data_IF_652658182216
#
_entry.id   IF_652658182216
#
_cell.length_a   1.000
_cell.length_b   1.000
_cell.length_c   1.000
_cell.angle_alpha   90.00
_cell.angle_beta   90.00
_cell.angle_gamma   90.00
#
_symmetry.space_group_name_H-M   'P 1'
#
loop_
_entity.id
_entity.type
_entity.pdbx_description
1 polymer ?
#
# COMPACT_ATOMS: atom_id res chain seq x y z
N UNK A 1 22.92 91.33 36.32
CA UNK A 1 24.07 90.68 35.38
C UNK A 1 24.16 89.12 36.24
N UNK A 2 23.27 88.49 35.42
CA UNK A 2 23.73 87.34 35.82
C UNK A 2 24.42 85.96 34.61
N UNK A 3 25.31 85.85 34.48
CA UNK A 3 25.61 85.21 33.42
C UNK A 3 26.02 83.35 33.65
N UNK A 4 25.64 83.37 32.60
CA UNK A 4 24.98 81.84 32.02
C UNK A 4 26.47 80.99 31.99
N UNK A 5 26.79 79.83 32.81
CA UNK A 5 27.86 79.00 32.76
C UNK A 5 27.45 78.16 31.79
N UNK A 6 28.17 78.36 30.56
CA UNK A 6 28.38 77.32 29.44
C UNK A 6 28.59 75.88 29.86
N UNK A 7 28.05 75.02 30.23
CA UNK A 7 27.90 73.44 30.64
C UNK A 7 28.14 72.15 29.89
N UNK A 8 28.35 72.58 28.57
CA UNK A 8 28.67 71.18 27.69
C UNK A 8 30.57 70.82 27.48
N UNK A 9 30.91 69.95 27.83
CA UNK A 9 32.39 70.04 27.93
C UNK A 9 32.33 69.19 26.55
N UNK A 10 33.20 69.34 25.84
CA UNK A 10 33.45 68.84 24.59
C UNK A 10 33.60 67.31 24.46
N UNK A 11 34.21 66.95 25.32
CA UNK A 11 33.95 65.10 25.87
C UNK A 11 32.55 64.84 25.36
N UNK A 12 31.89 65.81 25.95
CA UNK A 12 30.25 65.45 25.99
C UNK A 12 29.43 65.61 24.90
N UNK A 13 29.79 66.54 24.22
CA UNK A 13 29.42 66.80 22.92
C UNK A 13 30.33 65.84 21.83
N UNK A 14 31.42 65.17 21.56
CA UNK A 14 31.82 64.06 21.34
C UNK A 14 31.04 62.28 21.08
N UNK A 15 31.08 62.27 22.59
CA UNK A 15 29.99 61.32 23.12
C UNK A 15 28.46 60.52 22.72
N UNK A 16 27.99 62.19 22.58
CA UNK A 16 26.70 62.59 22.38
C UNK A 16 26.38 62.43 21.03
N UNK A 17 27.45 62.57 20.09
CA UNK A 17 27.28 62.49 18.10
C UNK A 17 27.77 60.96 17.95
N UNK A 18 28.64 60.35 18.85
CA UNK A 18 29.14 58.89 18.44
C UNK A 18 27.72 57.85 18.93
N UNK A 19 27.14 58.34 19.70
CA UNK A 19 25.90 57.70 20.37
C UNK A 19 24.47 57.85 19.14
N UNK A 20 24.10 58.88 18.63
CA UNK A 20 23.41 59.25 17.80
C UNK A 20 23.67 58.72 16.58
N UNK A 21 24.64 58.48 16.23
CA UNK A 21 25.30 57.81 14.88
C UNK A 21 25.31 56.24 15.02
N UNK A 22 25.76 55.92 16.59
CA UNK A 22 24.89 54.45 16.28
C UNK A 22 23.72 53.82 16.56
N UNK A 23 22.97 55.06 16.78
CA UNK A 23 21.65 54.57 17.13
C UNK A 23 20.77 55.07 15.33
N UNK A 24 21.14 56.01 15.01
CA UNK A 24 20.07 56.18 13.59
C UNK A 24 20.96 54.77 12.59
N UNK A 25 22.03 54.57 12.79
CA UNK A 25 22.31 53.25 11.46
C UNK A 25 21.96 51.61 12.26
N UNK A 26 21.69 52.11 13.55
CA UNK A 26 20.68 50.67 13.95
C UNK A 26 19.54 50.63 13.36
N UNK A 27 19.07 51.88 13.54
CA UNK A 27 17.40 51.99 13.14
C UNK A 27 17.42 52.20 11.83
N UNK A 28 18.17 52.51 11.24
CA UNK A 28 18.07 52.34 9.36
C UNK A 28 18.24 51.00 8.81
N UNK A 29 18.95 50.09 10.04
CA UNK A 29 19.39 48.56 10.10
C UNK A 29 18.15 48.29 9.99
N UNK A 30 17.29 48.20 10.97
CA UNK A 30 15.73 47.90 11.33
C UNK A 30 14.74 48.07 10.35
N UNK A 31 14.78 49.59 9.87
CA UNK A 31 13.83 49.94 9.14
C UNK A 31 14.09 49.62 7.52
N UNK A 32 15.02 49.17 7.05
CA UNK A 32 16.00 48.37 5.71
C UNK A 32 15.16 46.92 5.72
N UNK A 33 15.18 45.86 7.01
CA UNK A 33 15.42 45.01 7.17
C UNK A 33 13.55 44.69 7.48
N UNK A 34 13.06 45.82 7.97
CA UNK A 34 11.26 45.43 7.95
C UNK A 34 10.19 45.81 6.65
N UNK A 35 11.21 46.97 5.68
CA UNK A 35 10.70 47.62 4.39
C UNK A 35 11.13 46.30 3.28
N UNK A 36 11.59 45.34 4.14
CA UNK A 36 11.79 43.98 2.87
C UNK A 36 10.77 43.53 3.21
N UNK A 37 9.40 43.80 2.81
CA UNK A 37 8.12 43.25 2.26
C UNK A 37 8.18 42.74 0.89
N UNK A 38 8.40 41.41 0.72
CA UNK A 38 8.45 40.61 -0.87
C UNK A 38 7.09 40.67 -0.95
N UNK A 39 7.31 41.44 -2.40
CA UNK A 39 6.25 40.89 -3.29
C UNK A 39 5.70 40.23 -4.05
N UNK A 40 5.22 39.19 -2.96
CA UNK A 40 4.63 37.82 -4.02
C UNK A 40 3.19 38.30 -5.01
N UNK A 41 3.30 39.78 -5.59
CA UNK A 41 2.81 39.91 -6.59
C UNK A 41 3.06 39.22 -8.38
N UNK A 42 4.18 38.86 -8.66
CA UNK A 42 4.76 38.32 -9.61
C UNK A 42 5.54 37.11 -9.77
N UNK A 43 5.58 36.33 -8.73
CA UNK A 43 5.30 35.07 -8.63
C UNK A 43 4.39 34.60 -9.48
N UNK A 44 4.02 34.53 -11.09
CA UNK A 44 2.90 33.22 -10.92
C UNK A 44 4.02 32.21 -11.49
N UNK A 45 3.59 30.88 -10.79
CA UNK A 45 4.51 29.94 -10.82
C UNK A 45 3.89 29.38 -12.20
N UNK A 46 5.46 29.49 -13.30
CA UNK A 46 5.27 28.67 -13.84
C UNK A 46 5.51 27.70 -13.67
N UNK A 47 4.52 26.59 -14.07
CA UNK A 47 4.78 25.01 -13.63
C UNK A 47 5.30 24.55 -15.14
N UNK A 48 6.53 24.35 -15.20
CA UNK A 48 7.24 23.70 -15.87
C UNK A 48 7.60 22.17 -15.28
N UNK A 49 6.80 21.14 -16.47
CA UNK A 49 6.42 20.19 -15.66
C UNK A 49 7.96 19.80 -15.54
N UNK A 50 8.80 19.32 -14.11
CA UNK A 50 9.30 18.67 -13.78
C UNK A 50 9.10 17.36 -14.60
N UNK A 51 10.35 17.06 -15.18
CA UNK A 51 10.04 15.54 -15.80
C UNK A 51 9.93 15.16 -14.52
N UNK A 52 8.70 14.25 -14.19
CA UNK A 52 8.14 13.29 -13.25
C UNK A 52 9.78 12.16 -13.24
N UNK A 53 10.88 11.76 -12.51
CA UNK A 53 11.86 11.12 -12.27
C UNK A 53 11.65 9.90 -12.50
N UNK A 54 9.98 9.10 -12.60
CA UNK A 54 9.22 7.74 -12.40
C UNK A 54 8.67 7.64 -13.61
N UNK A 55 8.67 8.98 -14.79
CA UNK A 55 8.04 8.89 -15.72
C UNK A 55 7.91 7.32 -16.59
N UNK A 56 9.50 7.08 -16.93
CA UNK A 56 9.53 5.62 -17.40
C UNK A 56 9.45 4.32 -16.87
N UNK A 57 9.53 4.78 -15.40
CA UNK A 57 9.24 3.58 -14.69
C UNK A 57 8.15 2.24 -15.18
N UNK A 58 8.32 0.89 -14.90
CA UNK A 58 7.70 -0.02 -14.87
C UNK A 58 6.91 -0.14 -13.64
N UNK A 59 5.32 -0.41 -13.69
CA UNK A 59 4.55 -0.68 -12.57
C UNK A 59 4.06 -2.52 -12.62
N UNK A 60 4.49 -2.62 -11.50
CA UNK A 60 4.41 -3.60 -10.53
C UNK A 60 3.02 -3.87 -9.73
N UNK A 61 2.11 -4.83 -10.28
CA UNK A 61 0.23 -4.64 -9.60
C UNK A 61 0.30 -6.13 -9.04
N UNK A 62 0.70 -6.42 -7.96
CA UNK A 62 -0.21 -7.95 -7.38
C UNK A 62 -1.68 -7.75 -6.65
N UNK A 63 -2.35 -8.14 -7.93
CA UNK A 63 -3.87 -7.84 -7.83
C UNK A 63 -4.49 -9.34 -6.87
N UNK A 64 -3.59 -9.59 -6.48
CA UNK A 64 -3.96 -11.16 -5.20
C UNK A 64 -3.76 -10.75 -3.95
N UNK A 65 -2.87 -9.81 -3.60
CA UNK A 65 -2.36 -8.84 -2.24
C UNK A 65 -3.10 -7.37 -2.59
N UNK A 66 -3.66 -6.81 -3.33
CA UNK A 66 -4.40 -6.05 -3.34
C UNK A 66 -3.04 -4.73 -3.17
N UNK A 67 -1.93 -4.57 -4.04
CA UNK A 67 -1.06 -3.41 -3.82
C UNK A 67 -0.21 -3.27 -5.30
N UNK A 68 0.48 -1.89 -5.64
CA UNK A 68 0.85 -1.99 -6.43
C UNK A 68 2.10 -0.68 -6.20
N UNK A 69 3.10 -1.03 -6.78
CA UNK A 69 4.46 -0.15 -7.13
C UNK A 69 5.22 -0.04 -7.95
N UNK A 70 5.89 1.03 -8.45
CA UNK A 70 6.53 1.56 -9.70
C UNK A 70 7.91 1.17 -9.32
N UNK A 71 8.52 0.67 -10.39
CA UNK A 71 9.96 0.52 -10.44
C UNK A 71 11.02 0.87 -11.67
N UNK A 72 12.15 1.29 -11.59
CA UNK A 72 13.08 1.75 -12.71
C UNK A 72 13.34 0.76 -13.54
N UNK A 73 13.37 1.06 -14.74
CA UNK A 73 13.62 -0.30 -16.36
C UNK A 73 14.78 -0.81 -15.98
N UNK A 74 15.71 -0.33 -14.90
CA UNK A 74 17.38 -0.95 -14.88
C UNK A 74 17.11 -2.00 -13.95
N UNK A 75 15.74 -2.86 -13.25
CA UNK A 75 16.00 -3.41 -12.16
C UNK A 75 16.02 -4.61 -13.39
N UNK A 76 17.15 -5.69 -13.13
CA UNK A 76 17.14 -6.83 -14.01
C UNK A 76 15.91 -7.59 -13.88
N UNK A 77 15.44 -8.05 -12.89
CA UNK A 77 14.24 -8.95 -12.66
C UNK A 77 13.57 -8.49 -11.09
N UNK A 78 11.77 -8.65 -11.48
CA UNK A 78 10.91 -8.79 -10.52
C UNK A 78 10.50 -10.51 -10.59
N UNK A 79 10.82 -10.76 -9.31
CA UNK A 79 9.85 -12.31 -9.42
C UNK A 79 9.55 -13.05 -7.86
N UNK A 80 7.89 -13.20 -8.44
CA UNK A 80 6.98 -13.54 -7.53
C UNK A 80 7.32 -15.04 -7.15
N UNK A 81 7.56 -15.93 -6.09
CA UNK A 81 7.78 -16.88 -5.63
C UNK A 81 7.30 -16.76 -3.90
N UNK A 82 6.80 -18.59 -3.12
CA UNK A 82 6.64 -18.50 -2.16
C UNK A 82 7.78 -18.92 -0.92
N UNK A 83 7.79 -19.15 0.12
CA UNK A 83 8.07 -19.19 0.84
C UNK A 83 8.33 -21.31 1.03
N UNK A 84 8.77 -22.01 2.01
CA UNK A 84 8.60 -23.23 2.45
C UNK A 84 7.37 -23.21 3.30
N UNK A 85 7.18 -22.14 4.31
CA UNK A 85 5.67 -21.87 4.97
C UNK A 85 4.35 -21.34 4.23
N UNK A 86 4.33 -21.13 2.78
CA UNK A 86 3.72 -20.99 2.05
C UNK A 86 3.93 -19.26 2.07
N UNK A 87 4.41 -18.82 3.01
CA UNK A 87 4.44 -17.25 2.92
C UNK A 87 4.86 -16.43 1.39
N UNK A 88 3.91 -15.41 0.54
CA UNK A 88 4.25 -15.04 -0.28
C UNK A 88 5.25 -14.02 -0.27
N UNK A 89 6.12 -14.38 -1.32
CA UNK A 89 7.31 -12.93 -1.14
C UNK A 89 7.24 -12.72 -2.60
N UNK A 90 8.19 -11.37 -3.11
CA UNK A 90 8.22 -11.36 -4.11
C UNK A 90 9.95 -10.67 -4.00
N UNK A 91 10.73 -11.17 -4.81
CA UNK A 91 12.00 -11.04 -4.67
C UNK A 91 12.41 -9.71 -6.14
N UNK A 92 12.85 -8.43 -5.37
CA UNK A 92 13.80 -8.16 -6.45
C UNK A 92 14.94 -7.70 -6.77
N UNK A 93 15.80 -7.88 -8.20
CA UNK A 93 16.82 -7.92 -8.33
C UNK A 93 17.12 -6.11 -9.17
N UNK A 94 18.12 -5.17 -8.76
CA UNK A 94 18.35 -4.30 -9.21
C UNK A 94 19.39 -4.06 -9.74
N UNK A 95 19.98 -5.04 -9.90
CA UNK A 95 21.82 -5.18 -11.00
C UNK A 95 22.13 -6.66 -10.83
N UNK A 96 22.93 -6.96 -11.87
CA UNK A 96 23.48 -8.26 -12.15
C UNK A 96 24.33 -8.47 -11.16
N UNK A 97 24.26 -8.94 -10.10
CA UNK A 97 25.20 -9.92 -9.27
C UNK A 97 24.19 -11.49 -9.11
N UNK A 98 25.71 -11.99 -8.75
CA UNK A 98 25.35 -13.41 -8.99
C UNK A 98 24.33 -13.95 -7.88
N UNK A 99 22.86 -14.27 -8.31
CA UNK A 99 21.94 -15.19 -7.89
C UNK A 99 21.98 -15.66 -6.08
N UNK A 100 22.37 -15.02 -5.37
CA UNK A 100 21.74 -14.80 -3.80
C UNK A 100 21.77 -14.04 -3.19
N UNK A 101 21.83 -12.69 -3.90
CA UNK A 101 21.72 -11.74 -2.46
C UNK A 101 20.57 -11.02 -3.83
N UNK A 102 19.48 -10.86 -2.61
CA UNK A 102 18.44 -9.57 -3.50
C UNK A 102 18.77 -8.25 -2.65
N UNK A 103 18.36 -7.32 -3.80
CA UNK A 103 18.21 -6.19 -3.44
C UNK A 103 16.60 -5.35 -2.44
N UNK A 104 15.77 -6.41 -2.93
CA UNK A 104 14.60 -5.64 -1.94
C UNK A 104 13.95 -7.07 -2.16
N UNK A 105 13.06 -7.07 -1.24
CA UNK A 105 11.85 -8.18 -0.96
C UNK A 105 10.36 -7.31 -0.24
N UNK A 106 9.45 -8.16 -1.02
CA UNK A 106 7.85 -7.46 -0.47
C UNK A 106 6.88 -9.29 -0.08
N UNK A 107 7.06 -9.18 1.29
CA UNK A 107 6.63 -10.20 1.65
C UNK A 107 4.90 -10.01 2.46
N UNK A 108 4.25 -10.84 1.75
CA UNK A 108 3.00 -10.77 2.55
C UNK A 108 2.61 -11.67 3.55
N UNK A 109 2.27 -11.38 5.06
CA UNK A 109 1.89 -12.44 5.75
C UNK A 109 0.31 -12.17 6.12
N UNK A 110 -0.52 -13.41 6.07
CA UNK A 110 -1.75 -13.19 6.05
C UNK A 110 -2.35 -13.01 7.50
N UNK A 111 -1.75 -12.75 8.37
CA UNK A 111 -2.31 -12.25 9.66
C UNK A 111 -1.69 -10.57 9.86
N UNK A 112 -2.49 -10.03 10.87
CA UNK A 112 -2.75 -8.86 10.93
C UNK A 112 -1.35 -7.90 11.62
N UNK A 113 -0.78 -7.42 11.99
CA UNK A 113 0.69 -6.43 12.31
C UNK A 113 1.24 -7.17 13.21
N UNK A 114 0.88 -6.96 14.66
CA UNK A 114 0.48 -7.26 15.92
C UNK A 114 0.78 -8.76 15.73
N UNK A 115 0.42 -9.93 15.37
CA UNK A 115 0.44 -11.49 14.92
C UNK A 115 1.53 -11.32 14.39
N UNK A 116 2.34 -10.97 13.35
CA UNK A 116 3.36 -10.99 12.76
C UNK A 116 4.75 -9.90 13.67
N UNK A 117 4.54 -9.17 14.24
CA UNK A 117 5.48 -8.80 14.96
C UNK A 117 5.28 -9.45 16.37
N UNK A 118 4.72 -9.66 17.10
CA UNK A 118 4.71 -11.22 18.32
C UNK A 118 5.28 -12.40 18.07
N UNK A 119 5.23 -12.85 16.65
CA UNK A 119 4.93 -14.64 15.97
C UNK A 119 6.75 -14.35 15.33
N UNK A 120 6.46 -13.51 14.62
CA UNK A 120 8.07 -13.63 13.78
C UNK A 120 9.59 -12.65 14.32
N UNK A 121 10.55 -13.53 14.32
CA UNK A 121 11.66 -13.73 15.48
C UNK A 121 12.63 -12.48 15.04
N UNK A 122 12.16 -11.91 14.02
CA UNK A 122 12.88 -10.58 13.16
C UNK A 122 12.20 -9.43 14.15
N UNK A 123 10.79 -9.62 14.27
CA UNK A 123 10.38 -8.35 15.24
C UNK A 123 9.98 -8.69 16.48
N UNK A 124 10.21 -9.79 16.70
CA UNK A 124 9.54 -9.90 18.20
C UNK A 124 10.82 -9.26 18.87
N UNK A 125 10.10 -8.50 19.39
CA UNK A 125 10.25 -7.46 21.03
C UNK A 125 11.32 -6.30 20.53
N UNK A 126 11.64 -6.17 19.21
CA UNK A 126 11.87 -5.05 18.41
C UNK A 126 10.98 -3.76 18.53
N UNK A 127 11.32 -2.80 18.86
CA UNK A 127 11.10 -1.67 18.84
C UNK A 127 10.76 -0.73 17.31
N UNK A 128 10.14 -0.65 16.58
CA UNK A 128 9.86 -0.02 15.35
C UNK A 128 9.47 1.84 15.55
N UNK A 129 9.90 2.09 14.65
CA UNK A 129 9.26 3.58 14.40
C UNK A 129 8.40 3.72 13.29
N UNK A 130 7.25 4.56 14.24
CA UNK A 130 6.31 4.97 13.24
C UNK A 130 6.68 6.13 11.96
N UNK A 131 6.41 5.95 10.40
CA UNK A 131 6.32 6.88 9.44
C UNK A 131 5.61 6.73 8.40
N UNK A 132 4.89 7.55 7.59
CA UNK A 132 4.18 8.05 7.05
C UNK A 132 5.33 8.52 5.41
N UNK A 133 4.54 7.54 4.54
CA UNK A 133 5.48 7.52 3.06
C UNK A 133 4.53 7.12 2.14
N UNK A 134 4.43 7.94 1.26
CA UNK A 134 3.18 8.04 -0.24
C UNK A 134 1.80 7.99 0.57
N UNK A 135 1.24 8.45 1.77
CA UNK A 135 0.47 8.32 2.11
C UNK A 135 -0.34 7.22 3.43
N UNK A 136 0.97 6.19 3.17
CA UNK A 136 0.75 4.81 4.13
C UNK A 136 1.28 4.80 4.99
N UNK A 137 1.04 4.28 6.44
CA UNK A 137 1.71 4.60 7.71
C UNK A 137 2.30 3.33 7.61
N UNK A 138 3.71 3.18 8.10
CA UNK A 138 4.81 2.31 8.15
C UNK A 138 5.14 2.22 9.71
N UNK A 139 5.64 0.74 9.88
CA UNK A 139 6.31 0.91 11.18
C UNK A 139 7.81 0.44 10.39
N UNK A 140 9.22 0.89 10.78
CA UNK A 140 10.26 1.15 10.15
C UNK A 140 10.97 0.28 11.30
N UNK A 141 11.75 -0.67 11.16
CA UNK A 141 12.94 -1.60 11.60
C UNK A 141 14.11 -1.48 10.90
N UNK A 142 14.92 -1.48 11.89
CA UNK A 142 15.94 -1.57 11.12
C UNK A 142 16.74 -3.17 11.03
N UNK A 143 17.47 -3.45 10.33
CA UNK A 143 17.95 -4.84 10.32
C UNK A 143 18.99 -4.97 10.78
N UNK A 144 19.44 -5.95 11.47
CA UNK A 144 20.44 -6.08 12.26
C UNK A 144 21.26 -7.42 12.04
N UNK A 145 22.64 -7.86 11.41
CA UNK A 145 23.26 -9.00 10.57
C UNK A 145 23.34 -9.59 12.10
N UNK A 146 23.50 -11.06 11.75
CA UNK A 146 23.89 -11.97 12.67
C UNK A 146 24.73 -12.03 13.96
N UNK A 147 25.64 -10.48 13.86
CA UNK A 147 26.57 -10.66 14.91
C UNK A 147 25.93 -9.56 15.53
N UNK A 148 24.76 -8.90 15.60
CA UNK A 148 23.94 -7.88 16.07
C UNK A 148 24.28 -6.66 15.82
N UNK A 149 25.40 -6.79 14.07
CA UNK A 149 25.87 -5.56 14.10
C UNK A 149 24.55 -4.52 13.06
N UNK A 150 24.49 -3.45 13.17
CA UNK A 150 23.24 -3.26 11.93
C UNK A 150 23.47 -2.70 10.59
N UNK A 151 23.00 -3.28 10.08
CA UNK A 151 23.05 -3.41 8.11
C UNK A 151 22.22 -1.83 7.97
N UNK A 152 23.38 -1.80 6.63
CA UNK A 152 22.29 -0.69 5.73
C UNK A 152 21.52 -1.39 4.59
N UNK A 153 20.16 -1.66 5.91
CA UNK A 153 18.70 -2.24 5.41
C UNK A 153 17.64 -1.99 6.60
N UNK A 154 16.50 -1.44 6.23
CA UNK A 154 15.47 -1.82 7.12
C UNK A 154 14.12 -2.44 6.43
N UNK A 155 13.20 -2.71 7.03
CA UNK A 155 11.86 -3.38 6.82
C UNK A 155 11.07 -2.45 7.30
N UNK A 156 10.03 -2.04 6.35
CA UNK A 156 8.79 -1.51 6.19
C UNK A 156 7.51 -2.15 6.26
N UNK A 157 6.94 -2.23 7.56
CA UNK A 157 5.48 -3.30 7.86
C UNK A 157 4.64 -2.38 7.92
N UNK A 158 3.51 -2.79 7.29
CA UNK A 158 1.95 -1.70 7.50
C UNK A 158 0.63 -3.28 7.23
N UNK A 159 0.08 -2.24 8.03
CA UNK A 159 -1.38 -3.71 7.95
C UNK A 159 -2.20 -3.13 6.79
N UNK A 160 -2.94 -3.83 6.24
CA UNK A 160 -4.19 -3.22 5.27
C UNK A 160 -4.73 -4.91 5.11
N UNK A 161 -6.09 -4.67 4.97
CA UNK A 161 -7.28 -5.99 4.92
C UNK A 161 -7.03 -6.97 5.74
N UNK A 162 -6.39 -7.09 7.08
CA UNK A 162 -5.48 -7.98 7.98
C UNK A 162 -4.52 -8.80 7.51
N UNK A 163 -4.03 -7.72 6.88
CA UNK A 163 -2.93 -8.87 6.14
C UNK A 163 -1.63 -7.66 6.55
N UNK A 164 -0.14 -7.99 6.74
CA UNK A 164 1.21 -8.01 6.96
C UNK A 164 1.54 -7.72 5.47
N UNK A 165 2.25 -6.54 5.31
CA UNK A 165 2.90 -6.25 3.92
C UNK A 165 4.73 -5.68 4.32
N UNK A 166 5.49 -6.15 4.70
CA UNK A 166 7.26 -6.15 4.88
C UNK A 166 7.51 -5.52 3.74
N UNK A 167 8.25 -4.60 3.63
CA UNK A 167 8.80 -4.61 2.37
C UNK A 167 10.45 -4.38 2.85
N UNK A 168 11.15 -4.98 2.56
CA UNK A 168 12.87 -4.86 3.05
C UNK A 168 13.54 -4.73 1.80
N UNK A 169 14.64 -3.54 2.48
CA UNK A 169 15.40 -3.34 1.00
C UNK A 169 16.61 -2.60 1.92
N UNK A 170 17.30 -1.98 1.16
CA UNK A 170 18.15 -1.25 1.49
C UNK A 170 17.46 0.53 1.69
N UNK A 171 17.87 1.42 2.10
CA UNK A 171 17.61 3.39 2.32
C UNK A 171 17.05 3.58 0.90
N UNK A 172 17.90 3.21 0.16
CA UNK A 172 17.63 4.06 -1.27
C UNK A 172 16.58 3.21 -2.05
N UNK A 173 16.59 1.84 -2.18
CA UNK A 173 15.66 0.76 -3.14
C UNK A 173 13.99 0.85 -2.24
N UNK A 174 14.46 0.87 -1.22
CA UNK A 174 13.31 0.99 0.10
C UNK A 174 12.04 2.44 -0.47
N UNK A 175 12.79 3.54 -0.33
CA UNK A 175 12.24 4.72 -0.51
C UNK A 175 12.39 5.01 -2.29
N UNK A 176 12.85 4.28 -3.15
CA UNK A 176 11.86 4.16 -4.63
C UNK A 176 10.58 3.35 -4.54
N UNK A 177 10.48 1.82 -3.74
CA UNK A 177 9.35 1.03 -3.83
C UNK A 177 8.90 2.19 -3.08
N UNK A 178 8.45 2.40 -1.79
CA UNK A 178 7.58 3.02 -0.81
C UNK A 178 6.76 4.16 -1.48
N UNK A 179 7.52 5.33 -2.23
CA UNK A 179 7.40 6.31 -2.59
C UNK A 179 6.23 6.40 -3.82
N UNK A 180 6.37 5.25 -4.05
CA UNK A 180 5.43 4.85 -5.37
C UNK A 180 3.83 3.73 -4.80
N UNK A 181 4.33 3.22 -3.32
CA UNK A 181 3.59 1.82 -3.36
C UNK A 181 2.57 2.39 -2.79
N UNK A 182 1.38 2.23 -3.28
CA UNK A 182 -0.36 1.87 -2.66
C UNK A 182 -0.73 0.65 -2.98
N UNK A 183 -1.96 0.75 -1.90
CA UNK A 183 -3.02 -0.11 -1.86
C UNK A 183 -3.56 -0.50 -2.99
N UNK A 184 -4.23 -1.47 -3.67
CA UNK A 184 -5.11 -1.24 -4.87
C UNK A 184 -6.43 -1.59 -4.36
N UNK A 185 -7.52 -1.01 -4.52
CA UNK A 185 -8.85 -1.62 -4.09
C UNK A 185 -9.18 -1.03 -2.83
N UNK A 186 -10.19 0.19 -2.64
CA UNK A 186 -11.28 0.85 -2.11
C UNK A 186 -11.83 1.17 -3.60
N UNK A 187 -13.43 0.14 -3.36
CA UNK A 187 -14.60 0.74 -4.43
C UNK A 187 -13.87 0.65 -6.09
N UNK A 188 -14.73 -0.48 -6.66
CA UNK A 188 -15.47 -0.59 -7.89
C UNK A 188 -14.92 -0.09 -9.37
N UNK A 189 -14.63 -1.03 -9.99
CA UNK A 189 -13.99 -1.34 -11.26
C UNK A 189 -14.20 0.14 -12.59
N UNK A 190 -13.93 -0.11 -13.62
CA UNK A 190 -12.88 -0.81 -14.73
C UNK A 190 -11.96 -0.21 -15.81
N UNK A 191 -10.65 -1.31 -15.67
CA UNK A 191 -10.10 -1.22 -17.32
C UNK A 191 -8.94 -1.82 -17.13
N UNK A 192 -9.28 -3.04 -18.27
CA UNK A 192 -7.98 -4.69 -17.75
C UNK A 192 -6.62 -4.24 -18.64
N UNK A 193 -5.72 -4.18 -18.39
CA UNK A 193 -4.43 -4.47 -18.82
C UNK A 193 -3.61 -5.82 -19.04
N UNK A 194 -3.78 -6.17 -20.52
CA UNK A 194 -2.90 -7.36 -20.78
C UNK A 194 -3.07 -8.56 -20.56
N UNK A 195 -3.88 -9.43 -20.83
CA UNK A 195 -3.40 -10.95 -21.20
C UNK A 195 -4.56 -11.88 -20.40
N UNK A 196 -5.56 -11.31 -19.36
CA UNK A 196 -6.24 -12.24 -18.74
C UNK A 196 -7.85 -11.38 -18.58
N UNK A 197 -9.03 -12.54 -18.90
CA UNK A 197 -10.22 -11.74 -18.50
C UNK A 197 -10.91 -12.04 -16.98
N UNK A 198 -11.78 -11.56 -16.46
CA UNK A 198 -12.26 -11.61 -15.58
C UNK A 198 -13.84 -12.28 -15.13
N UNK A 199 -13.67 -13.57 -14.75
CA UNK A 199 -15.07 -14.15 -14.26
C UNK A 199 -15.40 -13.44 -12.51
N UNK A 200 -16.76 -13.17 -12.51
CA UNK A 200 -17.15 -12.31 -11.35
C UNK A 200 -18.82 -12.98 -10.90
N UNK A 201 -19.09 -12.50 -9.93
CA UNK A 201 -20.90 -13.11 -10.03
C UNK A 201 -20.71 -12.99 -8.28
N UNK A 202 -22.50 -13.33 -8.17
CA UNK A 202 -23.08 -13.49 -6.46
C UNK A 202 -23.53 -14.71 -6.51
N UNK A 203 -23.37 -15.46 -5.27
CA UNK A 203 -23.53 -16.75 -4.90
C UNK A 203 -24.90 -16.69 -3.86
N UNK A 204 -25.90 -16.99 -3.89
CA UNK A 204 -27.05 -16.72 -2.97
C UNK A 204 -26.89 -17.90 -2.34
N UNK A 205 -26.85 -17.86 -0.84
CA UNK A 205 -26.23 -18.87 -0.18
C UNK A 205 -27.74 -18.81 0.31
N UNK A 206 -28.50 -20.64 0.44
CA UNK A 206 -30.10 -20.42 0.79
C UNK A 206 -30.00 -20.82 2.37
N UNK A 207 -31.30 -20.42 2.37
CA UNK A 207 -31.61 -20.18 4.04
C UNK A 207 -30.83 -21.03 4.98
N UNK A 208 -30.14 -20.95 5.56
CA UNK A 208 -29.98 -21.79 6.87
C UNK A 208 -30.52 -21.57 8.34
N UNK A 209 -31.87 -21.41 8.00
CA UNK A 209 -32.88 -21.51 9.29
C UNK A 209 -33.85 -22.78 9.52
N UNK A 210 -33.46 -23.09 10.60
CA UNK A 210 -34.26 -24.88 10.77
C UNK A 210 -36.00 -24.20 11.43
N UNK A 211 -36.04 -23.04 11.63
CA UNK A 211 -37.59 -22.52 11.66
C UNK A 211 -37.64 -21.10 10.75
N UNK A 212 -38.65 -21.51 9.93
CA UNK A 212 -39.16 -20.33 9.54
C UNK A 212 -40.09 -19.24 10.80
N UNK A 213 -40.16 -18.29 11.02
CA UNK A 213 -40.50 -17.30 11.79
C UNK A 213 -41.71 -16.43 10.43
N UNK A 214 -42.99 -16.78 10.35
CA UNK A 214 -43.51 -15.99 9.33
C UNK A 214 -43.12 -14.17 9.41
N UNK A 215 -42.84 -13.90 8.63
CA UNK A 215 -42.70 -12.45 8.47
C UNK A 215 -40.92 -12.01 8.44
N UNK A 216 -39.52 -13.09 8.81
CA UNK A 216 -38.53 -12.47 8.53
C UNK A 216 -37.67 -12.67 7.34
N UNK A 217 -37.39 -11.83 6.86
CA UNK A 217 -36.33 -12.55 5.56
C UNK A 217 -35.29 -13.08 5.95
N UNK A 218 -34.70 -14.51 5.75
CA UNK A 218 -33.57 -14.79 6.09
C UNK A 218 -32.65 -15.15 5.22
N UNK A 219 -31.65 -13.40 6.02
CA UNK A 219 -30.50 -13.13 4.69
C UNK A 219 -29.56 -14.12 5.25
N UNK A 220 -28.02 -14.63 4.31
CA UNK A 220 -27.76 -15.40 5.44
C UNK A 220 -26.50 -14.33 6.15
N UNK A 221 -25.96 -14.78 7.30
CA UNK A 221 -24.63 -13.62 7.94
C UNK A 221 -23.42 -13.87 6.84
N UNK A 222 -22.67 -12.89 7.05
CA UNK A 222 -21.73 -12.39 6.45
C UNK A 222 -20.79 -13.43 6.58
N UNK A 223 -20.75 -14.14 7.87
CA UNK A 223 -19.91 -14.89 8.08
C UNK A 223 -20.32 -16.51 7.51
N UNK A 224 -21.54 -16.97 7.06
CA UNK A 224 -22.28 -17.71 6.34
C UNK A 224 -21.76 -17.48 4.72
N UNK A 225 -21.91 -16.49 4.70
CA UNK A 225 -21.07 -16.73 3.11
C UNK A 225 -19.81 -16.66 2.76
N UNK A 226 -18.78 -16.31 3.32
CA UNK A 226 -17.48 -16.29 3.86
C UNK A 226 -17.21 -17.60 3.96
N UNK A 227 -17.81 -18.97 4.67
CA UNK A 227 -17.70 -19.89 5.00
C UNK A 227 -17.88 -20.39 3.14
N UNK A 228 -18.63 -19.81 2.43
CA UNK A 228 -18.22 -21.03 0.89
C UNK A 228 -17.59 -21.19 0.11
N UNK A 229 -17.08 -21.47 -0.58
CA UNK A 229 -15.93 -21.51 -1.54
C UNK A 229 -16.52 -21.52 -3.04
N UNK A 230 -16.06 -21.05 -3.83
CA UNK A 230 -16.33 -21.14 -5.53
C UNK A 230 -14.38 -21.42 -5.97
N UNK A 231 -14.76 -22.13 -6.65
CA UNK A 231 -13.66 -23.22 -7.25
C UNK A 231 -13.83 -22.83 -8.92
N UNK A 232 -12.22 -22.86 -9.44
CA UNK A 232 -12.70 -22.62 -11.31
C UNK A 232 -12.04 -23.88 -11.34
N UNK A 233 -12.50 -24.70 -12.30
CA UNK A 233 -12.12 -25.56 -12.63
C UNK A 233 -11.48 -25.94 -14.72
N UNK A 234 -10.42 -26.51 -14.89
CA UNK A 234 -10.13 -26.90 -16.49
C UNK A 234 -11.59 -27.65 -16.97
N UNK A 235 -11.55 -27.80 -18.23
CA UNK A 235 -12.63 -28.73 -18.51
C UNK A 235 -11.94 -30.07 -18.36
N UNK A 236 -10.87 -30.49 -19.02
CA UNK A 236 -10.36 -32.15 -18.06
C UNK A 236 -10.68 -32.29 -15.91
N UNK A 237 -11.44 -31.05 -15.79
CA UNK A 237 -11.67 -31.67 -13.79
C UNK A 237 -10.06 -30.98 -12.96
N UNK A 238 -9.41 -30.23 -13.45
CA UNK A 238 -8.29 -30.17 -12.47
C UNK A 238 -8.66 -28.68 -12.26
N UNK A 239 -8.45 -28.48 -10.81
CA UNK A 239 -8.57 -27.09 -9.97
C UNK A 239 -7.65 -26.09 -10.87
N UNK A 240 -7.94 -24.99 -10.46
CA UNK A 240 -7.27 -23.81 -11.45
C UNK A 240 -7.06 -22.74 -10.42
N UNK A 241 -8.39 -22.71 -9.23
CA UNK A 241 -8.51 -21.61 -8.75
C UNK A 241 -9.17 -21.95 -7.97
N UNK A 242 -9.32 -21.53 -6.75
CA UNK A 242 -10.48 -21.19 -5.84
C UNK A 242 -10.34 -19.74 -4.28
N UNK A 243 -11.71 -19.61 -3.98
CA UNK A 243 -11.66 -18.78 -3.28
C UNK A 243 -12.51 -19.04 -2.38
N UNK A 244 -12.77 -17.98 -1.43
CA UNK A 244 -14.06 -18.43 -0.18
C UNK A 244 -14.78 -16.75 -0.56
N UNK A 245 -15.90 -16.63 -0.80
CA UNK A 245 -17.17 -15.98 -0.62
C UNK A 245 -16.56 -14.63 -0.48
N UNK A 246 -16.98 -13.48 -0.49
CA UNK A 246 -16.70 -12.30 0.40
C UNK A 246 -18.04 -12.24 1.43
N UNK A 247 -18.33 -11.38 2.34
CA UNK A 247 -19.34 -10.64 3.15
C UNK A 247 -20.55 -10.84 2.75
N UNK A 248 -21.02 -10.39 1.38
CA UNK A 248 -21.54 -10.24 0.73
C UNK A 248 -22.02 -11.19 -0.53
N UNK A 249 -21.31 -12.25 -0.59
CA UNK A 249 -21.93 -13.55 -1.12
C UNK A 249 -20.77 -13.51 -2.73
N UNK A 250 -20.12 -12.45 -2.71
CA UNK A 250 -19.62 -12.15 -4.53
C UNK A 250 -18.53 -12.94 -4.59
N UNK A 251 -17.98 -13.06 -5.59
CA UNK A 251 -16.84 -13.97 -6.36
C UNK A 251 -16.33 -13.13 -6.97
N UNK A 252 -14.76 -13.36 -7.43
CA UNK A 252 -14.05 -12.84 -8.80
C UNK A 252 -12.52 -13.64 -9.22
N UNK A 253 -12.73 -14.15 -10.27
CA UNK A 253 -11.14 -14.89 -10.61
C UNK A 253 -10.51 -13.84 -11.79
N UNK A 254 -9.39 -13.87 -11.77
CA UNK A 254 -8.61 -13.07 -13.13
C UNK A 254 -8.03 -14.42 -13.91
N UNK A 255 -8.79 -14.74 -15.20
CA UNK A 255 -8.25 -16.16 -15.73
C UNK A 255 -7.88 -16.27 -17.21
N UNK A 256 -6.84 -16.55 -17.41
CA UNK A 256 -6.62 -16.56 -18.99
C UNK A 256 -7.29 -17.07 -19.69
N UNK A 257 -7.34 -16.55 -20.81
CA UNK A 257 -8.51 -16.64 -22.07
C UNK A 257 -8.69 -18.68 -22.28
N UNK A 258 -9.93 -19.21 -22.04
CA UNK A 258 -10.41 -20.72 -21.77
C UNK A 258 -11.79 -20.60 -21.02
N UNK A 259 -12.02 -22.22 -21.51
CA UNK A 259 -13.28 -22.39 -21.38
C UNK A 259 -12.80 -23.39 -19.58
N UNK A 260 -13.85 -22.72 -18.85
CA UNK A 260 -13.99 -23.33 -17.37
C UNK A 260 -15.21 -23.86 -17.24
N UNK A 261 -14.92 -24.56 -16.06
CA UNK A 261 -16.69 -25.13 -14.98
C UNK A 261 -16.37 -24.67 -13.91
N UNK A 262 -16.80 -23.96 -13.10
CA UNK A 262 -17.54 -23.27 -12.09
C UNK A 262 -18.05 -23.82 -11.07
N UNK A 263 -17.21 -24.80 -9.69
CA UNK A 263 -17.84 -25.29 -8.80
C UNK A 263 -17.97 -24.99 -7.77
N UNK A 264 -19.05 -24.71 -7.21
CA UNK A 264 -19.19 -24.42 -5.59
C UNK A 264 -19.32 -25.10 -4.40
N UNK A 265 -19.30 -25.08 -3.02
CA UNK A 265 -19.43 -25.88 -2.14
C UNK A 265 -21.07 -26.04 -2.18
N UNK A 266 -20.99 -27.27 -1.59
CA UNK A 266 -22.65 -28.03 -1.35
C UNK A 266 -22.58 -27.74 -0.58
N UNK A 267 -23.51 -28.84 0.42
CA UNK A 267 -23.77 -28.83 2.42
C UNK A 267 -22.62 -28.94 2.83
N UNK A 268 -21.34 -29.80 2.00
CA UNK A 268 -20.20 -29.63 2.99
C UNK A 268 -19.51 -28.18 2.60
N UNK A 269 -19.15 -27.42 3.42
CA UNK A 269 -18.94 -26.06 3.23
C UNK A 269 -17.46 -26.32 2.49
N UNK A 270 -16.38 -27.20 2.94
CA UNK A 270 -15.08 -27.07 2.32
C UNK A 270 -14.71 -27.60 1.10
N UNK A 271 -16.14 -28.19 0.58
CA UNK A 271 -15.90 -29.12 -0.14
C UNK A 271 -16.71 -28.76 -1.71
N UNK A 272 -15.88 -28.23 -2.77
CA UNK A 272 -16.26 -28.16 -4.03
C UNK A 272 -16.62 -28.92 -5.30
N UNK A 273 -17.82 -29.56 -4.80
CA UNK A 273 -18.98 -30.56 -5.53
C UNK A 273 -19.49 -30.67 -6.25
N UNK A 274 -20.52 -28.74 -5.97
CA UNK A 274 -21.33 -28.87 -6.93
C UNK A 274 -21.08 -27.92 -8.30
N UNK A 275 -21.16 -28.57 -9.23
CA UNK A 275 -21.54 -27.89 -10.43
C UNK A 275 -22.53 -26.50 -10.93
N UNK A 276 -21.99 -25.63 -11.38
CA UNK A 276 -22.82 -24.18 -10.94
C UNK A 276 -23.00 -23.73 -12.81
N UNK A 277 -21.91 -23.83 -13.32
CA UNK A 277 -22.10 -23.82 -15.20
C UNK A 277 -20.84 -23.85 -15.39
N UNK A 278 -20.57 -23.49 -16.62
CA UNK A 278 -19.37 -23.46 -17.40
C UNK A 278 -19.09 -21.60 -18.54
N UNK A 279 -18.42 -21.38 -17.96
CA UNK A 279 -18.07 -19.96 -18.72
C UNK A 279 -16.76 -20.19 -19.50
N UNK A 280 -16.82 -19.19 -21.09
CA UNK A 280 -15.76 -18.83 -21.64
C UNK A 280 -15.40 -17.50 -21.21
N UNK A 281 -14.14 -17.48 -21.09
CA UNK A 281 -13.13 -16.37 -20.71
C UNK A 281 -12.61 -15.77 -21.77
N UNK A 282 -12.62 -14.35 -21.98
CA UNK A 282 -11.76 -13.81 -23.45
C UNK A 282 -10.72 -12.79 -22.84
N UNK A 283 -9.65 -12.66 -23.43
CA UNK A 283 -8.80 -11.81 -23.15
C UNK A 283 -9.82 -10.32 -22.72
N UNK A 284 -9.61 -9.50 -21.97
CA UNK A 284 -9.76 -8.28 -21.14
C UNK A 284 -11.69 -8.35 -21.12
N UNK A 285 -12.11 -9.23 -21.16
CA UNK A 285 -13.44 -9.35 -20.73
C UNK A 285 -13.76 -9.80 -19.69
N UNK A 286 -14.97 -9.47 -19.32
CA UNK A 286 -15.58 -9.70 -17.85
C UNK A 286 -16.86 -10.58 -18.26
N UNK A 287 -16.97 -11.58 -17.57
CA UNK A 287 -17.59 -12.63 -17.51
C UNK A 287 -18.26 -12.78 -16.37
N UNK A 288 -20.11 -12.67 -16.24
CA UNK A 288 -20.63 -12.58 -15.10
C UNK A 288 -21.09 -14.23 -15.19
N UNK A 289 -21.44 -15.18 -13.51
CA UNK A 289 -21.82 -15.68 -13.55
C UNK A 289 -22.56 -15.93 -12.00
N UNK A 290 -24.20 -15.57 -11.58
CA UNK A 290 -24.53 -15.71 -10.45
C UNK A 290 -24.91 -17.52 -10.18
N UNK A 291 -25.46 -17.63 -8.81
CA UNK A 291 -25.68 -18.77 -8.93
C UNK A 291 -26.58 -18.94 -7.58
N UNK A 292 -27.08 -20.03 -7.01
CA UNK A 292 -27.57 -20.48 -5.40
C UNK A 292 -26.92 -21.47 -5.30
N UNK A 293 -26.56 -21.82 -3.96
CA UNK A 293 -25.88 -22.78 -3.32
C UNK A 293 -26.84 -23.48 -2.01
N UNK A 294 -27.15 -24.32 -2.29
CA UNK A 294 -28.11 -24.98 -1.80
C UNK A 294 -27.49 -25.58 -0.08
N UNK A 295 -28.12 -25.32 0.90
CA UNK A 295 -27.40 -25.54 2.43
C UNK A 295 -27.96 -26.78 2.88
N UNK A 296 -28.95 -27.29 2.40
CA UNK A 296 -29.52 -28.44 2.56
C UNK A 296 -30.45 -28.80 3.67
N UNK A 297 -30.60 -27.36 4.34
CA UNK A 297 -31.27 -27.00 5.61
C UNK A 297 -32.98 -27.31 5.12
N UNK A 298 -33.75 -27.46 5.50
CA UNK A 298 -35.01 -27.55 5.41
C UNK A 298 -35.80 -27.79 6.44
#
# INVERSE_FOLDING_TARGET
MSEHKHFLNKKFIVTFIVLALLGSGAYAGIWYWGNQKYSFKDMNPVFTPRPDPTADWKTYTNTQYGFEFKYPQTWAKVSSASYADGTPHLIIYTDMYPAQDYDARVDVYLDNLKSVQDSNPLFKGSIGSLTIINNVSWVKYQVKGLNGNLLDGFDYLTEHNAKTYDIGASAITANQILSTFKFTGASVSPLPVAGNGILMGHADVGSICPVQQSGVACTPSPQANMARQVGVFTQAGALVSSQHLDANGNYQFSLVPGIYTIKASGMQVDRLSVTKGTVTIKVGQTTTLNFSIDTGIR
#
